data_IF_467154480423
#
_entry.id   IF_467154480423
#
_cell.length_a   1.000
_cell.length_b   1.000
_cell.length_c   1.000
_cell.angle_alpha   90.00
_cell.angle_beta   90.00
_cell.angle_gamma   90.00
#
_symmetry.space_group_name_H-M   'P 1'
#
loop_
_entity.id
_entity.type
_entity.pdbx_description
1 polymer ?
#
# COMPACT_ATOMS: atom_id res chain seq x y z
N UNK A 1 -11.51 39.26 38.45
CA UNK A 1 -10.70 37.87 38.84
C UNK A 1 -10.16 37.53 37.44
N UNK A 2 -8.58 37.92 36.75
CA UNK A 2 -8.32 37.23 35.65
C UNK A 2 -7.21 36.15 36.26
N UNK A 3 -7.09 34.92 36.04
CA UNK A 3 -5.84 34.22 35.94
C UNK A 3 -5.89 33.04 35.20
N UNK A 4 -5.45 33.51 33.85
CA UNK A 4 -4.06 32.67 33.21
C UNK A 4 -4.46 30.92 33.50
N UNK A 5 -4.67 30.56 32.07
CA UNK A 5 -3.94 29.40 31.63
C UNK A 5 -3.41 29.86 29.81
N UNK A 6 -2.58 29.84 29.63
CA UNK A 6 -2.15 29.67 28.11
C UNK A 6 -1.24 28.44 28.59
N UNK A 7 -1.61 27.76 27.08
CA UNK A 7 -0.12 26.69 26.03
C UNK A 7 -0.14 25.56 26.65
N UNK A 8 -0.87 25.00 25.32
CA UNK A 8 -0.40 23.62 25.12
C UNK A 8 -0.50 23.45 23.78
N UNK A 9 0.58 24.25 23.14
CA UNK A 9 1.39 23.56 21.94
C UNK A 9 2.43 22.86 22.60
N UNK A 10 2.01 21.87 22.18
CA UNK A 10 3.09 20.42 22.41
C UNK A 10 2.79 19.33 21.32
N UNK A 11 3.39 19.32 19.88
CA UNK A 11 4.16 18.25 19.93
C UNK A 11 3.51 17.06 19.05
N UNK A 12 3.94 16.84 17.57
CA UNK A 12 3.92 15.50 17.43
C UNK A 12 4.55 14.56 17.55
N UNK A 13 4.66 14.15 19.05
CA UNK A 13 5.03 13.05 19.34
C UNK A 13 4.16 11.75 18.67
N UNK A 14 5.33 11.55 17.86
CA UNK A 14 4.79 10.31 16.52
C UNK A 14 5.83 9.53 17.10
N UNK A 15 4.92 8.53 18.33
CA UNK A 15 5.85 7.52 18.65
C UNK A 15 6.15 6.84 17.33
N UNK A 16 7.65 6.94 17.40
CA UNK A 16 8.47 5.65 16.66
C UNK A 16 8.19 4.38 16.97
N UNK A 17 7.72 3.95 16.88
CA UNK A 17 7.26 2.58 17.09
C UNK A 17 8.24 1.96 15.29
N UNK A 18 9.44 1.19 16.17
CA UNK A 18 9.80 0.32 15.59
C UNK A 18 9.14 -0.61 14.47
N UNK A 19 8.52 -0.60 13.45
CA UNK A 19 7.50 -0.92 13.05
C UNK A 19 8.39 -2.33 12.20
N UNK A 20 8.02 -3.54 12.09
CA UNK A 20 8.46 -4.90 11.36
C UNK A 20 8.62 -4.47 9.77
N UNK A 21 9.08 -5.02 9.04
CA UNK A 21 9.38 -4.86 7.92
C UNK A 21 7.33 -4.60 7.08
N UNK A 22 7.25 -5.98 7.61
CA UNK A 22 5.77 -6.20 7.37
C UNK A 22 4.47 -5.07 7.50
N UNK A 23 4.80 -4.29 9.11
CA UNK A 23 4.08 -3.60 9.07
C UNK A 23 4.33 -2.41 8.22
N UNK A 24 5.86 -1.91 8.26
CA UNK A 24 5.86 -0.88 6.79
C UNK A 24 5.05 -1.09 5.28
N UNK A 25 4.71 -2.76 5.23
CA UNK A 25 4.60 -3.23 4.02
C UNK A 25 2.66 -2.68 3.75
N UNK A 26 2.17 -3.16 4.86
CA UNK A 26 0.39 -2.96 5.49
C UNK A 26 0.40 -2.03 5.24
N UNK A 27 1.44 -1.07 6.05
CA UNK A 27 0.60 0.31 6.54
C UNK A 27 1.14 1.46 4.66
N UNK A 28 2.32 1.15 3.91
CA UNK A 28 1.62 1.02 2.54
C UNK A 28 0.59 0.73 1.71
N UNK A 29 0.26 -0.04 1.96
CA UNK A 29 -1.01 -1.34 0.90
C UNK A 29 -2.24 0.04 1.75
N UNK A 30 -2.46 0.39 2.88
CA UNK A 30 -3.65 0.89 3.33
C UNK A 30 -3.37 2.53 3.00
N UNK A 31 -2.32 3.07 2.77
CA UNK A 31 -1.94 4.48 2.48
C UNK A 31 -2.23 4.69 0.89
N UNK A 32 -2.17 4.01 0.44
CA UNK A 32 -2.48 3.89 -1.15
C UNK A 32 -3.82 3.87 -1.71
N UNK A 33 -4.79 2.63 -0.52
CA UNK A 33 -6.08 2.50 -1.12
C UNK A 33 -6.38 4.22 -0.03
N UNK A 34 -6.31 4.80 1.23
CA UNK A 34 -6.65 5.69 1.76
C UNK A 34 -7.06 6.51 0.45
N UNK A 35 -5.29 7.47 0.14
CA UNK A 35 -5.32 8.34 -0.52
C UNK A 35 -6.00 8.41 -2.37
N UNK A 36 -5.88 6.71 -2.47
CA UNK A 36 -6.89 6.93 -3.65
C UNK A 36 -8.45 7.32 -3.62
N UNK A 37 -9.10 6.45 -2.29
CA UNK A 37 -10.09 7.18 -2.00
C UNK A 37 -10.63 8.35 -1.83
N UNK A 38 -9.63 9.34 -1.01
CA UNK A 38 -9.69 10.96 -1.10
C UNK A 38 -9.25 11.78 -1.94
N UNK A 39 -8.70 10.73 -3.09
CA UNK A 39 -8.70 11.60 -4.53
C UNK A 39 -9.55 11.84 -5.57
N UNK A 40 -10.47 10.30 -4.83
CA UNK A 40 -12.24 10.22 -5.82
C UNK A 40 -12.75 11.87 -5.40
N UNK A 41 -13.90 12.31 -6.34
CA UNK A 41 -14.90 13.16 -6.10
C UNK A 41 -15.98 13.19 -4.76
N UNK A 42 -16.18 13.84 -4.23
CA UNK A 42 -17.13 13.80 -2.79
C UNK A 42 -18.51 13.43 -3.19
N UNK A 43 -19.09 13.08 -4.59
CA UNK A 43 -20.39 12.25 -4.46
C UNK A 43 -20.00 10.61 -4.40
N UNK A 44 -20.86 10.32 -3.79
CA UNK A 44 -20.57 8.59 -2.77
C UNK A 44 -19.82 8.29 -2.54
N UNK A 45 -19.14 9.23 -1.14
CA UNK A 45 -18.38 9.00 0.14
C UNK A 45 -19.36 9.67 1.52
N UNK A 46 -19.33 9.07 2.15
CA UNK A 46 -19.76 9.15 3.52
C UNK A 46 -19.76 11.07 3.87
N UNK A 47 -20.49 11.57 4.50
CA UNK A 47 -20.83 12.59 4.43
C UNK A 47 -21.00 13.14 6.16
N UNK A 48 -20.25 14.40 6.69
CA UNK A 48 -20.28 14.70 7.82
C UNK A 48 -20.19 13.61 8.96
N UNK A 49 -21.03 13.04 9.64
CA UNK A 49 -20.92 12.30 10.71
C UNK A 49 -20.96 10.45 10.48
N UNK A 50 -21.51 10.55 9.14
CA UNK A 50 -20.95 8.77 8.69
C UNK A 50 -19.97 7.79 8.57
N UNK A 51 -19.89 7.05 8.61
CA UNK A 51 -18.83 6.25 8.81
C UNK A 51 -19.49 4.98 7.85
N UNK A 52 -18.66 4.73 6.42
CA UNK A 52 -18.35 3.41 5.86
C UNK A 52 -17.25 2.48 5.59
N UNK A 53 -17.26 1.35 5.51
CA UNK A 53 -16.56 0.29 5.38
C UNK A 53 -15.93 0.74 4.15
N UNK A 54 -14.34 1.08 3.93
CA UNK A 54 -13.72 0.77 3.07
C UNK A 54 -12.67 -0.01 2.30
N UNK A 55 -12.92 -0.71 1.26
CA UNK A 55 -11.76 -2.15 1.10
C UNK A 55 -11.34 -1.46 -0.20
N UNK A 56 -10.21 -1.81 -0.65
CA UNK A 56 -9.36 -2.18 -1.80
C UNK A 56 -8.24 -2.96 -1.85
N UNK A 57 -7.90 -3.79 -3.28
CA UNK A 57 -6.84 -4.27 -3.87
C UNK A 57 -5.48 -3.19 -4.27
N UNK A 58 -4.66 -3.53 -3.57
CA UNK A 58 -3.62 -2.85 -4.54
C UNK A 58 -2.24 -4.07 -5.04
N UNK A 59 -2.15 -3.47 -6.39
CA UNK A 59 -1.29 -4.24 -7.26
C UNK A 59 0.04 -3.54 -6.81
N UNK A 60 1.22 -4.38 -6.11
CA UNK A 60 2.66 -3.92 -5.82
C UNK A 60 3.37 -4.56 -7.25
N UNK A 61 3.86 -3.77 -7.75
CA UNK A 61 5.15 -3.81 -9.10
C UNK A 61 6.27 -3.50 -8.44
N UNK A 62 7.04 -4.31 -9.31
CA UNK A 62 9.08 -3.83 -8.73
C UNK A 62 9.16 -3.01 -9.60
N UNK A 63 10.12 -2.14 -9.14
CA UNK A 63 10.25 -0.82 -10.12
C UNK A 63 11.58 -1.58 -10.65
N UNK A 64 11.37 -1.54 -12.17
CA UNK A 64 12.92 -1.99 -13.02
C UNK A 64 13.73 -0.53 -12.93
N UNK A 65 14.88 -0.25 -12.35
CA UNK A 65 15.50 0.70 -12.45
C UNK A 65 15.95 1.09 -13.77
N UNK A 66 15.09 0.95 -14.61
CA UNK A 66 15.35 1.39 -16.18
C UNK A 66 15.15 2.58 -16.88
N UNK A 67 15.02 3.50 -16.31
CA UNK A 67 15.20 4.67 -16.60
C UNK A 67 16.11 6.03 -15.74
N UNK A 68 17.54 5.85 -15.38
CA UNK A 68 18.28 7.09 -15.21
C UNK A 68 19.01 7.40 -16.64
N UNK A 69 18.19 7.79 -17.65
CA UNK A 69 18.83 8.67 -18.45
C UNK A 69 18.32 9.36 -18.79
N UNK A 70 18.00 10.61 -18.90
CA UNK A 70 17.85 11.95 -19.80
C UNK A 70 17.84 13.13 -19.17
N UNK A 71 18.74 13.53 -18.26
CA UNK A 71 18.66 15.03 -18.37
C UNK A 71 20.30 14.90 -17.86
N UNK A 72 20.71 15.36 -19.00
CA UNK A 72 22.53 15.93 -18.89
C UNK A 72 22.60 17.33 -18.93
N UNK A 73 23.38 17.77 -17.61
CA UNK A 73 23.92 19.10 -18.32
C UNK A 73 24.13 19.80 -16.77
N UNK A 74 25.59 19.87 -16.57
CA UNK A 74 26.86 19.70 -16.70
C UNK A 74 27.14 20.80 -15.59
N UNK A 75 27.93 21.01 -14.55
CA UNK A 75 29.02 22.06 -14.08
C UNK A 75 29.86 21.02 -12.80
N UNK A 76 30.72 21.15 -13.05
CA UNK A 76 31.66 21.12 -12.13
C UNK A 76 31.50 21.24 -10.76
N UNK A 77 32.63 21.04 -9.93
CA UNK A 77 33.96 21.19 -9.99
C UNK A 77 34.39 20.41 -8.85
N UNK A 78 35.92 20.00 -8.89
CA UNK A 78 36.87 19.39 -7.40
C UNK A 78 36.88 19.24 -6.16
N UNK A 79 37.23 18.52 -5.74
CA UNK A 79 38.06 18.66 -4.58
C UNK A 79 38.80 17.35 -3.85
N UNK A 80 40.13 17.14 -4.09
CA UNK A 80 40.64 15.91 -3.12
C UNK A 80 40.96 16.50 -1.46
N UNK A 81 41.02 15.19 -1.11
CA UNK A 81 41.96 14.91 0.30
C UNK A 81 41.84 14.65 1.80
N UNK A 82 41.59 14.75 2.38
CA UNK A 82 43.09 13.94 2.89
C UNK A 82 42.68 12.93 4.56
N UNK A 83 43.47 12.31 5.18
CA UNK A 83 44.11 11.49 6.13
C UNK A 83 43.01 10.87 6.99
N UNK A 84 42.99 9.58 7.44
CA UNK A 84 43.25 8.76 8.41
C UNK A 84 42.77 9.15 9.76
N UNK A 85 42.47 8.13 10.50
CA UNK A 85 43.15 7.49 11.64
C UNK A 85 41.88 6.13 12.73
N UNK A 86 43.18 5.02 12.76
CA UNK A 86 42.31 3.40 13.19
C UNK A 86 41.70 3.68 14.73
N UNK A 87 40.62 2.61 14.50
CA UNK A 87 40.83 2.05 16.23
C UNK A 87 39.95 0.43 15.81
N UNK A 88 41.11 -0.73 15.83
CA UNK A 88 40.41 -1.92 16.21
C UNK A 88 40.33 -2.08 17.63
N UNK A 89 39.16 -2.93 18.03
CA UNK A 89 38.61 -3.85 19.12
C UNK A 89 37.73 -4.62 18.17
N UNK A 90 38.52 -6.27 18.56
CA UNK A 90 37.92 -7.88 18.52
C UNK A 90 36.77 -7.79 19.19
N UNK A 91 35.95 -8.70 19.28
CA UNK A 91 35.02 -8.93 20.87
C UNK A 91 33.88 -9.62 20.26
N UNK A 92 33.71 -11.06 19.42
CA UNK A 92 33.07 -11.84 19.80
C UNK A 92 31.41 -12.15 20.43
N UNK A 93 30.51 -12.18 19.78
CA UNK A 93 29.33 -13.27 19.70
C UNK A 93 28.50 -13.16 18.41
N UNK A 94 28.82 -14.91 17.86
CA UNK A 94 28.28 -15.75 17.28
C UNK A 94 27.25 -16.18 18.16
N UNK A 95 25.74 -15.62 17.63
CA UNK A 95 24.60 -16.11 17.81
C UNK A 95 23.31 -15.63 16.90
N UNK A 96 23.33 -16.73 15.56
CA UNK A 96 21.43 -16.87 14.65
C UNK A 96 21.59 -15.67 13.75
N UNK A 97 22.27 -17.07 12.80
CA UNK A 97 22.05 -17.16 10.92
C UNK A 97 19.94 -17.19 11.33
N UNK A 98 19.36 -15.82 11.42
CA UNK A 98 18.25 -15.97 10.97
C UNK A 98 18.17 -15.61 8.86
N UNK A 99 17.59 -16.54 8.36
CA UNK A 99 17.48 -15.86 6.69
C UNK A 99 16.89 -14.37 7.31
N UNK A 100 17.45 -13.19 7.06
CA UNK A 100 17.02 -11.55 7.21
C UNK A 100 17.41 -11.62 5.16
N UNK A 101 16.13 -12.49 4.54
CA UNK A 101 16.15 -11.80 3.74
C UNK A 101 15.03 -10.85 3.36
N UNK A 102 15.79 -9.07 3.21
CA UNK A 102 15.43 -8.13 3.48
C UNK A 102 15.09 -8.24 1.92
N UNK A 103 14.03 -8.53 1.71
CA UNK A 103 13.53 -7.97 0.23
C UNK A 103 13.63 -6.38 0.52
N UNK A 104 14.23 -5.63 -0.48
CA UNK A 104 14.59 -4.18 -0.31
C UNK A 104 12.87 -3.78 -1.11
N UNK A 105 12.34 -3.48 -0.13
CA UNK A 105 10.70 -2.77 -0.44
C UNK A 105 10.72 -1.30 -0.53
N UNK A 106 12.24 -1.09 -0.75
CA UNK A 106 11.98 0.47 -1.26
C UNK A 106 11.92 1.28 -2.80
N UNK A 107 12.02 0.34 -3.64
CA UNK A 107 12.18 0.27 -4.94
C UNK A 107 10.77 -0.54 -5.56
N UNK A 108 9.50 -0.96 -4.60
CA UNK A 108 8.27 -1.19 -5.12
C UNK A 108 7.20 -0.12 -5.08
N UNK A 109 6.31 -0.30 -6.37
CA UNK A 109 5.49 0.42 -6.80
C UNK A 109 4.18 0.00 -6.33
N UNK A 110 3.32 0.81 -5.86
CA UNK A 110 1.91 0.73 -5.30
C UNK A 110 0.55 0.83 -5.57
N UNK A 111 -0.46 0.34 -6.72
CA UNK A 111 -1.28 1.00 -7.38
C UNK A 111 -2.54 0.55 -6.94
N UNK A 112 -3.42 1.06 -6.20
CA UNK A 112 -4.90 0.81 -5.71
C UNK A 112 -5.35 0.50 -7.11
N UNK A 113 -5.61 -0.75 -7.32
CA UNK A 113 -6.67 -1.32 -8.77
C UNK A 113 -7.67 -1.25 -8.23
N UNK A 114 -8.27 -1.62 -6.96
CA UNK A 114 -10.16 -1.91 -7.21
C UNK A 114 -10.71 -1.18 -5.57
N UNK A 115 -11.32 -0.35 -5.74
CA UNK A 115 -11.76 0.38 -4.47
C UNK A 115 -13.28 0.31 -4.39
N UNK A 116 -13.76 -0.20 -3.14
CA UNK A 116 -15.16 -0.13 -2.55
C UNK A 116 -15.60 0.02 -1.05
N UNK A 117 -17.11 0.58 -0.96
CA UNK A 117 -17.39 1.07 0.09
C UNK A 117 -18.76 0.52 0.10
N UNK A 118 -19.40 -0.01 1.64
CA UNK A 118 -20.38 -0.30 1.84
C UNK A 118 -20.34 -1.61 3.07
N UNK A 119 -21.68 -1.65 3.64
CA UNK A 119 -21.69 -2.27 5.24
C UNK A 119 -22.87 -3.18 4.91
N UNK A 120 -23.87 -3.54 3.73
CA UNK A 120 -25.13 -3.87 4.05
C UNK A 120 -25.12 -4.93 2.68
N UNK A 121 -26.39 -5.72 2.81
CA UNK A 121 -26.64 -6.57 1.48
C UNK A 121 -28.11 -6.24 1.07
N UNK A 122 -28.15 -7.00 -0.03
CA UNK A 122 -29.37 -6.48 -0.90
C UNK A 122 -30.75 -7.67 0.05
N UNK A 123 -31.58 -6.95 0.56
CA UNK A 123 -32.47 -7.51 1.13
C UNK A 123 -33.37 -8.73 0.15
N UNK A 124 -34.02 -9.93 0.99
CA UNK A 124 -34.95 -11.18 0.39
C UNK A 124 -35.74 -10.85 -0.17
N UNK A 125 -36.10 -9.55 -0.32
CA UNK A 125 -37.51 -9.41 -0.96
C UNK A 125 -37.46 -8.65 -2.66
N UNK A 126 -35.79 -9.59 -3.17
CA UNK A 126 -36.39 -8.96 -4.42
C UNK A 126 -36.41 -10.64 -5.33
N UNK A 127 -37.28 -9.65 -6.59
CA UNK A 127 -37.60 -11.16 -7.08
C UNK A 127 -36.96 -11.76 -7.73
N UNK A 128 -37.53 -13.73 -8.02
CA UNK A 128 -36.33 -14.71 -8.12
C UNK A 128 -35.56 -14.42 -9.62
N UNK A 129 -36.72 -13.53 -10.60
CA UNK A 129 -35.81 -13.12 -11.81
C UNK A 129 -34.81 -12.48 -11.63
N UNK A 130 -34.79 -11.40 -11.10
CA UNK A 130 -33.74 -10.39 -10.67
C UNK A 130 -32.18 -10.97 -10.39
N UNK A 131 -32.50 -11.94 -9.55
CA UNK A 131 -31.36 -12.77 -9.21
C UNK A 131 -30.80 -14.11 -10.79
N UNK A 132 -31.83 -14.30 -10.97
CA UNK A 132 -31.16 -14.84 -12.46
C UNK A 132 -30.42 -14.18 -13.28
N UNK A 133 -30.99 -13.52 -13.55
CA UNK A 133 -30.00 -12.79 -14.73
C UNK A 133 -28.84 -11.56 -14.31
N UNK A 134 -28.51 -12.23 -13.29
CA UNK A 134 -27.17 -11.50 -12.70
C UNK A 134 -26.95 -9.72 -12.54
N UNK A 135 -28.46 -9.16 -12.30
CA UNK A 135 -28.16 -8.08 -12.57
C UNK A 135 -28.23 -7.38 -10.99
N UNK A 136 -28.58 -8.19 -10.09
CA UNK A 136 -28.49 -7.94 -9.05
C UNK A 136 -26.83 -8.17 -7.97
N UNK A 137 -26.36 -7.10 -7.28
CA UNK A 137 -25.39 -7.79 -6.13
C UNK A 137 -25.92 -7.81 -4.80
N UNK A 138 -26.19 -9.43 -5.02
CA UNK A 138 -26.25 -9.78 -3.41
C UNK A 138 -25.47 -9.23 -2.04
N UNK A 139 -24.59 -9.47 -2.08
CA UNK A 139 -23.75 -9.00 -0.77
C UNK A 139 -22.84 -7.65 -1.63
N UNK A 140 -23.12 -6.28 -0.68
CA UNK A 140 -22.55 -4.81 -1.26
C UNK A 140 -21.85 -4.82 0.17
N UNK A 141 -21.36 -5.79 0.61
CA UNK A 141 -20.19 -5.19 1.63
C UNK A 141 -18.47 -4.84 0.87
N UNK A 142 -18.29 -4.46 1.50
CA UNK A 142 -16.57 -3.25 0.59
C UNK A 142 -15.91 -4.65 0.20
N UNK A 143 -15.64 -5.85 1.53
CA UNK A 143 -14.40 -6.28 0.87
C UNK A 143 -14.96 -7.31 -0.27
N UNK A 144 -15.96 -7.98 0.01
CA UNK A 144 -16.97 -8.27 -1.12
C UNK A 144 -17.00 -7.94 -2.81
N UNK A 145 -17.16 -6.36 -2.25
CA UNK A 145 -17.42 -5.70 -4.04
C UNK A 145 -15.54 -5.94 -4.36
N UNK A 146 -14.97 -5.69 -3.58
CA UNK A 146 -13.54 -5.68 -3.82
C UNK A 146 -12.63 -6.70 -4.43
N UNK A 147 -13.52 -8.26 -3.64
CA UNK A 147 -13.33 -9.40 -4.38
C UNK A 147 -13.54 -9.54 -5.90
N UNK A 148 -15.16 -8.67 -5.91
CA UNK A 148 -15.99 -9.01 -7.33
C UNK A 148 -15.32 -8.00 -8.31
N UNK A 149 -14.45 -6.64 -7.84
CA UNK A 149 -13.70 -5.98 -9.07
C UNK A 149 -12.72 -6.19 -8.77
N UNK A 150 -11.39 -7.32 -8.26
CA UNK A 150 -10.55 -7.68 -8.36
C UNK A 150 -10.86 -8.65 -10.12
N UNK A 151 -11.81 -9.89 -9.55
CA UNK A 151 -12.25 -11.07 -11.15
C UNK A 151 -12.20 -9.85 -12.40
N UNK A 152 -13.29 -8.49 -12.58
CA UNK A 152 -13.04 -8.26 -13.64
C UNK A 152 -12.29 -6.90 -13.83
N UNK A 153 -11.22 -6.39 -12.90
CA UNK A 153 -10.03 -5.96 -13.11
C UNK A 153 -9.30 -7.19 -14.24
N UNK A 154 -8.95 -8.56 -13.51
CA UNK A 154 -8.44 -8.91 -14.46
C UNK A 154 -8.90 -10.14 -15.54
N UNK A 155 -10.09 -9.91 -15.49
CA UNK A 155 -10.12 -9.86 -16.98
C UNK A 155 -10.08 -9.03 -17.91
N UNK A 156 -9.79 -7.79 -17.58
CA UNK A 156 -9.83 -6.44 -18.76
C UNK A 156 -7.94 -6.46 -18.21
N UNK A 157 -7.18 -6.75 -17.62
CA UNK A 157 -6.13 -6.66 -17.19
C UNK A 157 -4.86 -6.92 -18.38
N UNK A 158 -3.88 -6.27 -19.17
CA UNK A 158 -2.72 -6.77 -19.64
C UNK A 158 -2.57 -8.28 -19.91
N UNK A 159 -2.02 -8.50 -20.21
CA UNK A 159 -1.41 -9.88 -20.22
C UNK A 159 -0.31 -10.40 -19.92
N UNK A 160 0.71 -9.10 -20.38
CA UNK A 160 1.76 -9.59 -19.67
C UNK A 160 1.94 -9.01 -17.82
N UNK A 161 0.34 -8.19 -17.43
CA UNK A 161 0.52 -8.02 -16.22
C UNK A 161 -0.09 -9.30 -15.57
N UNK A 162 -0.65 -10.27 -16.23
CA UNK A 162 -1.34 -11.45 -15.69
C UNK A 162 -0.29 -12.47 -15.77
N UNK A 163 0.64 -12.38 -17.04
CA UNK A 163 1.50 -13.71 -17.18
C UNK A 163 2.75 -13.32 -15.99
N UNK A 164 3.00 -12.03 -15.63
CA UNK A 164 4.01 -11.88 -14.72
C UNK A 164 3.04 -12.03 -12.81
N UNK A 165 1.90 -11.73 -12.87
CA UNK A 165 1.73 -12.82 -11.89
C UNK A 165 1.76 -14.26 -11.81
N UNK A 166 1.32 -14.89 -12.36
CA UNK A 166 1.37 -16.32 -13.31
C UNK A 166 2.62 -16.89 -12.61
N UNK A 167 3.54 -16.26 -13.29
CA UNK A 167 5.56 -16.25 -12.87
C UNK A 167 5.47 -16.30 -11.78
N UNK A 168 5.19 -15.35 -10.98
CA UNK A 168 5.35 -14.98 -9.52
C UNK A 168 4.62 -15.89 -8.42
N UNK A 169 3.52 -16.81 -8.95
CA UNK A 169 2.65 -17.31 -8.38
C UNK A 169 3.58 -18.98 -8.31
N UNK A 170 4.20 -19.24 -9.33
CA UNK A 170 4.45 -20.52 -9.61
C UNK A 170 5.96 -20.58 -8.96
N UNK A 171 6.81 -19.86 -8.71
CA UNK A 171 7.95 -18.82 -7.82
C UNK A 171 7.52 -19.46 -6.65
N UNK A 172 6.52 -19.64 -6.02
CA UNK A 172 5.60 -19.23 -4.53
C UNK A 172 5.64 -20.96 -4.00
N UNK A 173 5.47 -21.68 -5.29
CA UNK A 173 4.93 -22.99 -4.55
C UNK A 173 6.08 -24.21 -4.68
N UNK A 174 7.87 -23.17 -5.34
CA UNK A 174 8.41 -24.18 -4.75
C UNK A 174 9.51 -23.96 -3.98
N UNK A 175 9.25 -23.83 -3.03
CA UNK A 175 10.05 -22.92 -1.51
C UNK A 175 9.23 -23.76 -0.24
#
# INVERSE_FOLDING_TARGET
MPDDEQAAQSTSSTTRRCLTGTQQHADRVATCVIEKFESLKKHGKPQGKEWTVLAGVVLRTKTSSSSRESVRKSAGDQNEGNRNTVHETQGLDERGKHDEQEDRDEDASYRCIVLATGTRCAGRQLAAEDYLNGSIVRDCHAEVLAQKGLRLWLASAPDDTVMGLLEMSGKLEER
#
